data_IF_874099423608
#
_entry.id   IF_874099423608
#
_cell.length_a   1.000
_cell.length_b   1.000
_cell.length_c   1.000
_cell.angle_alpha   90.00
_cell.angle_beta   90.00
_cell.angle_gamma   90.00
#
_symmetry.space_group_name_H-M   'P 1'
#
loop_
_entity.id
_entity.type
_entity.pdbx_description
1 polymer ?
#
# COMPACT_ATOMS: atom_id res chain seq x y z
N UNK A 1 9.92 18.84 -15.33
CA UNK A 1 9.76 17.25 -15.62
C UNK A 1 7.97 16.89 -15.89
N UNK A 2 8.35 15.74 -16.74
CA UNK A 2 7.43 15.04 -17.56
C UNK A 2 6.95 13.49 -16.83
N UNK A 3 6.37 13.47 -16.02
CA UNK A 3 5.83 12.48 -14.67
C UNK A 3 4.69 11.22 -15.20
N UNK A 4 5.32 10.15 -15.81
CA UNK A 4 4.07 9.13 -15.42
C UNK A 4 3.93 8.14 -14.70
N UNK A 5 2.80 8.47 -14.24
CA UNK A 5 2.46 7.32 -13.18
C UNK A 5 1.31 6.22 -13.45
N UNK A 6 1.85 5.20 -13.29
CA UNK A 6 1.47 4.01 -13.67
C UNK A 6 0.37 3.35 -12.64
N UNK A 7 -1.10 3.28 -12.85
CA UNK A 7 -1.85 2.91 -12.10
C UNK A 7 -3.41 3.24 -12.32
N UNK A 8 -4.68 2.65 -11.18
CA UNK A 8 -5.51 3.40 -11.61
C UNK A 8 -6.62 3.24 -10.46
N UNK A 9 -5.98 3.19 -8.97
CA UNK A 9 -6.68 3.04 -8.17
C UNK A 9 -6.25 4.17 -6.98
N UNK A 10 -7.22 4.57 -6.05
CA UNK A 10 -7.36 5.82 -4.98
C UNK A 10 -5.76 5.89 -4.92
N UNK A 11 -5.03 4.96 -4.50
CA UNK A 11 -3.72 4.95 -4.52
C UNK A 11 -2.81 6.23 -5.22
N UNK A 12 -3.15 5.95 -6.45
CA UNK A 12 -2.21 6.13 -7.93
C UNK A 12 -2.90 7.69 -7.85
N UNK A 13 -4.33 7.77 -7.54
CA UNK A 13 -5.01 9.08 -7.41
C UNK A 13 -3.94 9.81 -6.79
N UNK A 14 -3.83 9.47 -5.15
CA UNK A 14 -2.79 10.25 -4.53
C UNK A 14 -1.54 10.47 -4.64
N UNK A 15 -1.14 9.56 -5.53
CA UNK A 15 0.54 9.93 -6.10
C UNK A 15 0.04 11.21 -7.22
N UNK A 16 -0.67 10.60 -7.92
CA UNK A 16 -0.92 11.48 -9.14
C UNK A 16 -1.27 13.05 -8.51
N UNK A 17 -1.98 13.21 -7.77
CA UNK A 17 -2.25 14.26 -6.81
C UNK A 17 -1.02 15.15 -5.98
N UNK A 18 -0.26 14.39 -5.97
CA UNK A 18 1.11 14.71 -4.74
C UNK A 18 2.44 14.94 -6.55
N UNK A 19 2.53 14.59 -6.74
CA UNK A 19 3.08 15.31 -8.23
C UNK A 19 2.42 16.25 -8.70
N UNK A 20 0.79 16.46 -8.85
CA UNK A 20 0.37 17.72 -9.21
C UNK A 20 0.60 19.02 -8.17
N UNK A 21 1.11 18.98 -7.20
CA UNK A 21 1.21 19.88 -6.63
C UNK A 21 3.24 20.73 -6.55
N UNK A 22 3.43 19.75 -6.45
CA UNK A 22 4.85 20.61 -7.08
C UNK A 22 4.76 21.38 -8.70
N UNK A 23 5.58 22.25 -8.29
CA UNK A 23 5.67 23.68 -9.74
C UNK A 23 6.43 23.30 -10.78
N UNK A 24 7.73 22.26 -10.02
CA UNK A 24 8.56 21.62 -11.18
C UNK A 24 7.80 20.34 -12.31
N UNK A 25 6.40 20.19 -12.10
CA UNK A 25 5.96 19.27 -13.07
C UNK A 25 5.19 20.67 -13.83
N UNK A 26 5.88 20.02 -15.23
CA UNK A 26 4.76 20.86 -16.42
C UNK A 26 4.38 19.73 -17.34
N UNK A 27 4.35 18.64 -17.11
CA UNK A 27 3.38 17.58 -17.84
C UNK A 27 3.22 16.34 -16.36
N UNK A 28 2.07 16.12 -16.80
CA UNK A 28 1.65 15.17 -15.58
C UNK A 28 0.87 14.12 -16.17
N UNK A 29 1.09 12.79 -16.60
CA UNK A 29 0.16 11.51 -17.05
C UNK A 29 -0.03 10.32 -16.08
N UNK A 30 -1.18 9.57 -16.57
CA UNK A 30 -1.22 8.67 -15.60
C UNK A 30 -1.80 7.29 -16.42
N UNK A 31 -1.32 6.00 -16.57
CA UNK A 31 -2.12 5.07 -17.47
C UNK A 31 -2.46 4.24 -16.74
N UNK A 32 -3.69 3.23 -16.27
CA UNK A 32 -4.48 3.91 -17.38
C UNK A 32 -5.18 5.20 -16.64
N UNK A 33 -4.89 5.64 -15.38
CA UNK A 33 -5.54 6.45 -14.45
C UNK A 33 -7.30 6.12 -14.06
N UNK A 34 -7.97 6.88 -13.70
CA UNK A 34 -9.62 7.13 -13.33
C UNK A 34 -9.87 8.54 -13.37
N UNK A 35 -11.18 8.66 -13.23
CA UNK A 35 -11.87 9.85 -13.03
C UNK A 35 -11.61 11.15 -12.44
N UNK A 36 -10.81 10.66 -11.31
CA UNK A 36 -10.14 11.39 -10.12
C UNK A 36 -8.78 11.91 -10.90
N UNK A 37 -8.29 11.14 -11.42
CA UNK A 37 -6.69 11.96 -12.20
C UNK A 37 -6.78 12.64 -13.46
N UNK A 38 -8.51 12.36 -14.38
CA UNK A 38 -8.43 13.17 -15.61
C UNK A 38 -8.99 14.70 -14.84
N UNK A 39 -8.57 15.14 -13.54
CA UNK A 39 -8.99 16.70 -13.18
C UNK A 39 -7.48 17.00 -12.86
N UNK A 40 -6.52 16.21 -12.73
CA UNK A 40 -5.07 16.99 -12.42
C UNK A 40 -3.98 16.36 -13.26
N UNK A 41 -4.61 15.71 -14.46
CA UNK A 41 -3.41 14.78 -15.23
C UNK A 41 -4.01 14.37 -16.84
N UNK A 42 -3.54 14.01 -17.35
CA UNK A 42 -3.69 13.71 -18.81
C UNK A 42 -3.65 11.85 -18.66
N UNK A 43 -4.67 11.66 -18.37
CA UNK A 43 -5.03 9.50 -18.69
C UNK A 43 -4.28 8.70 -20.09
N UNK A 44 -3.89 8.18 -19.83
CA UNK A 44 -3.40 7.64 -21.25
C UNK A 44 -3.81 5.97 -21.19
N UNK A 45 -4.75 5.53 -22.12
CA UNK A 45 -5.31 4.40 -22.43
C UNK A 45 -4.53 3.05 -22.59
N UNK A 46 -3.52 3.10 -22.20
CA UNK A 46 -2.53 1.90 -22.16
C UNK A 46 -2.35 1.13 -21.43
N UNK A 47 -2.04 -0.43 -21.40
CA UNK A 47 -1.98 -1.63 -20.48
C UNK A 47 -0.72 -0.93 -19.65
N UNK A 48 -0.98 -0.60 -18.27
CA UNK A 48 0.24 -0.12 -17.84
C UNK A 48 1.51 -1.53 -17.56
N UNK A 49 1.03 -2.76 -17.40
CA UNK A 49 2.04 -3.79 -17.93
C UNK A 49 1.89 -4.33 -18.64
N UNK A 50 1.87 -3.79 -19.63
CA UNK A 50 2.67 -3.89 -21.18
C UNK A 50 3.98 -2.81 -21.21
N UNK A 51 5.54 -3.20 -21.38
CA UNK A 51 6.56 -2.97 -21.52
C UNK A 51 6.88 -1.90 -22.41
N UNK A 52 6.33 -2.54 -23.72
CA UNK A 52 6.08 -1.70 -24.86
C UNK A 52 5.42 -0.91 -24.87
N UNK A 53 4.00 -0.66 -24.61
CA UNK A 53 2.62 0.46 -24.79
C UNK A 53 3.58 1.77 -23.91
N UNK A 54 3.68 1.16 -22.60
CA UNK A 54 4.69 2.35 -21.47
C UNK A 54 6.30 2.83 -22.23
N UNK A 55 6.78 2.06 -23.10
CA UNK A 55 7.86 2.90 -23.57
C UNK A 55 7.55 3.75 -24.81
N UNK A 56 6.67 3.52 -25.34
CA UNK A 56 6.29 4.00 -26.90
C UNK A 56 5.02 5.09 -26.04
N UNK A 57 4.54 4.96 -25.07
CA UNK A 57 3.55 6.21 -24.43
C UNK A 57 4.72 7.48 -23.81
N UNK A 58 6.33 6.65 -22.95
CA UNK A 58 7.16 7.90 -22.49
C UNK A 58 7.72 8.41 -23.62
N UNK A 59 8.11 8.09 -25.20
CA UNK A 59 8.42 8.76 -26.07
C UNK A 59 7.61 9.51 -26.97
N UNK A 60 6.81 8.96 -27.15
CA UNK A 60 5.08 9.99 -27.46
C UNK A 60 5.11 10.99 -26.50
N UNK A 61 5.24 11.18 -25.04
CA UNK A 61 5.03 12.60 -24.61
C UNK A 61 6.27 12.85 -23.87
N UNK A 62 7.84 12.35 -24.43
CA UNK A 62 8.69 13.23 -23.70
C UNK A 62 8.93 13.13 -22.40
N UNK A 63 8.27 12.05 -21.72
CA UNK A 63 8.79 11.05 -19.99
C UNK A 63 9.61 11.16 -19.63
N UNK A 64 10.46 11.76 -18.81
CA UNK A 64 11.60 12.29 -18.14
C UNK A 64 11.55 10.99 -17.27
N UNK A 65 10.23 10.62 -16.62
CA UNK A 65 10.15 9.82 -14.95
C UNK A 65 9.13 8.91 -15.41
N UNK A 66 9.31 7.72 -14.76
CA UNK A 66 8.08 6.61 -14.43
C UNK A 66 7.75 6.35 -13.14
N UNK A 67 6.45 6.72 -13.09
CA UNK A 67 6.49 6.18 -11.08
C UNK A 67 5.21 4.79 -11.11
N UNK A 68 5.97 3.70 -10.71
CA UNK A 68 5.12 2.65 -10.58
C UNK A 68 3.93 2.21 -9.18
N UNK A 69 3.21 2.75 -9.44
CA UNK A 69 2.30 3.04 -8.44
C UNK A 69 1.44 0.95 -7.70
N UNK A 70 1.14 0.92 -8.71
CA UNK A 70 0.80 -0.58 -8.56
C UNK A 70 1.28 -1.73 -8.81
N UNK A 71 0.51 -2.74 -8.16
CA UNK A 71 1.46 -4.62 -8.22
C UNK A 71 2.02 -4.96 -9.53
N UNK A 72 0.65 -4.61 -10.54
CA UNK A 72 0.89 -5.89 -12.02
C UNK A 72 1.91 -4.86 -13.13
N UNK A 73 2.44 -3.70 -12.96
CA UNK A 73 3.84 -3.48 -13.86
C UNK A 73 4.85 -3.63 -13.08
N UNK A 74 5.01 -3.76 -11.50
CA UNK A 74 5.61 -4.64 -11.44
C UNK A 74 6.38 -5.87 -11.35
N UNK A 75 5.42 -6.75 -11.47
CA UNK A 75 5.77 -8.27 -11.64
C UNK A 75 5.34 -8.46 -13.37
N UNK A 76 5.90 -7.89 -13.67
CA UNK A 76 5.60 -7.95 -15.65
C UNK A 76 6.66 -7.02 -15.94
N UNK A 77 7.60 -6.77 -15.39
CA UNK A 77 9.45 -6.57 -15.68
C UNK A 77 9.12 -4.92 -16.33
N UNK A 78 8.09 -4.48 -15.99
CA UNK A 78 8.25 -2.73 -16.36
C UNK A 78 9.14 -2.23 -16.63
N UNK A 79 9.76 -1.99 -14.93
CA UNK A 79 10.96 -1.33 -14.46
C UNK A 79 12.61 -1.56 -15.13
N UNK A 80 12.81 -3.01 -15.12
CA UNK A 80 14.07 -3.33 -16.17
C UNK A 80 14.10 -3.12 -17.69
N UNK A 81 12.80 -3.23 -18.32
CA UNK A 81 12.56 -3.00 -19.35
C UNK A 81 13.27 -1.35 -19.83
N UNK A 82 12.47 -0.28 -19.03
CA UNK A 82 12.26 1.27 -19.22
C UNK A 82 13.87 1.22 -18.91
N UNK A 83 14.21 1.06 -18.11
CA UNK A 83 15.76 1.26 -16.93
C UNK A 83 16.85 0.85 -18.37
N UNK A 84 16.41 -0.33 -18.91
CA UNK A 84 17.42 -1.14 -19.66
C UNK A 84 17.44 0.23 -21.28
N UNK A 85 16.75 1.07 -21.32
CA UNK A 85 16.17 1.89 -22.43
C UNK A 85 15.83 3.98 -22.23
N UNK A 86 16.75 3.74 -20.70
CA UNK A 86 17.53 4.65 -20.50
C UNK A 86 16.28 5.93 -20.08
N UNK A 87 15.03 5.27 -19.74
CA UNK A 87 13.98 5.64 -19.11
C UNK A 87 13.84 5.73 -17.77
N UNK A 88 14.08 7.08 -16.34
CA UNK A 88 14.11 6.52 -15.50
C UNK A 88 12.99 6.58 -14.48
N UNK A 89 13.07 5.00 -13.84
CA UNK A 89 12.09 4.61 -12.84
C UNK A 89 12.03 4.77 -11.29
N UNK A 90 11.03 4.83 -11.00
CA UNK A 90 10.54 4.65 -9.58
C UNK A 90 10.48 3.17 -9.10
N UNK A 91 10.46 1.77 -8.39
CA UNK A 91 10.16 1.09 -8.61
C UNK A 91 11.08 0.18 -8.63
N UNK A 92 10.85 -1.04 -7.63
CA UNK A 92 11.69 -2.16 -7.40
C UNK A 92 12.21 -3.00 -8.59
N UNK A 93 13.34 -3.42 -9.19
CA UNK A 93 13.31 -3.94 -10.65
C UNK A 93 13.59 -5.61 -9.77
N UNK A 94 13.48 -6.31 -10.85
CA UNK A 94 13.09 -8.33 -10.72
C UNK A 94 14.05 -8.90 -9.57
N UNK A 95 15.19 -8.62 -9.31
CA UNK A 95 15.63 -9.06 -8.10
C UNK A 95 15.10 -8.76 -6.81
N UNK A 96 14.74 -7.75 -6.61
CA UNK A 96 13.53 -7.01 -5.15
C UNK A 96 12.66 -7.48 -4.84
N UNK A 97 11.98 -8.11 -6.35
CA UNK A 97 10.05 -8.42 -5.96
C UNK A 97 10.00 -9.61 -5.42
N UNK A 98 10.95 -10.41 -5.36
CA UNK A 98 10.99 -11.52 -4.15
C UNK A 98 10.26 -11.19 -2.81
N UNK A 99 10.84 -10.44 -2.21
CA UNK A 99 11.05 -9.72 -1.11
C UNK A 99 9.46 -9.31 -0.58
N UNK A 100 8.25 -9.43 -1.97
CA UNK A 100 6.92 -9.29 -1.76
C UNK A 100 6.57 -10.28 -2.37
N UNK A 101 6.75 -10.98 -3.63
CA UNK A 101 5.90 -11.74 -4.58
C UNK A 101 6.27 -12.97 -3.50
N UNK A 102 7.60 -13.03 -2.86
CA UNK A 102 7.77 -14.61 -2.36
C UNK A 102 7.87 -14.78 -1.03
N UNK A 103 7.09 -14.96 -0.17
CA UNK A 103 6.66 -15.06 1.22
C UNK A 103 8.23 -16.10 1.71
N UNK A 104 8.13 -17.09 1.09
CA UNK A 104 9.41 -18.21 1.63
C UNK A 104 10.34 -17.59 1.46
N UNK A 105 11.14 -17.36 0.44
CA UNK A 105 12.30 -16.10 0.54
C UNK A 105 12.34 -15.00 1.11
N UNK A 106 11.47 -14.38 1.28
CA UNK A 106 11.21 -13.55 2.37
C UNK A 106 10.97 -14.07 3.50
N UNK A 107 10.89 -14.95 4.65
CA UNK A 107 11.60 -15.14 5.44
C UNK A 107 12.82 -15.73 5.45
N UNK A 108 13.17 -16.42 4.74
CA UNK A 108 14.89 -17.20 4.58
C UNK A 108 15.60 -15.87 4.73
N UNK A 109 15.28 -14.71 3.81
CA UNK A 109 15.97 -13.37 3.66
C UNK A 109 16.02 -12.64 5.28
N UNK A 110 14.56 -12.59 5.85
CA UNK A 110 14.47 -12.23 7.28
C UNK A 110 15.80 -12.91 8.14
N UNK A 111 15.48 -14.09 8.25
CA UNK A 111 16.47 -15.08 9.08
C UNK A 111 18.03 -14.80 9.02
N UNK A 112 18.21 -14.87 7.29
CA UNK A 112 19.93 -14.98 7.11
C UNK A 112 20.04 -13.21 8.17
N UNK A 113 19.21 -12.28 8.18
CA UNK A 113 19.60 -11.00 8.28
C UNK A 113 19.24 -10.70 9.93
N UNK A 114 19.15 -11.57 10.56
CA UNK A 114 18.26 -12.05 12.09
C UNK A 114 17.16 -10.45 12.32
N UNK A 115 16.47 -10.16 11.15
CA UNK A 115 15.07 -9.54 11.52
C UNK A 115 13.72 -10.12 11.74
N UNK A 116 13.48 -9.71 13.16
CA UNK A 116 12.49 -10.54 13.82
C UNK A 116 11.44 -10.66 13.13
N UNK A 117 10.96 -11.62 13.05
CA UNK A 117 9.45 -12.33 12.30
C UNK A 117 9.16 -13.41 13.21
N UNK A 118 7.28 -13.60 12.59
CA UNK A 118 6.44 -14.65 13.54
C UNK A 118 7.28 -16.02 13.45
N UNK A 119 7.33 -16.46 14.37
CA UNK A 119 7.10 -18.42 14.06
C UNK A 119 6.82 -18.29 13.12
N UNK A 120 7.14 -19.40 12.36
CA UNK A 120 6.67 -19.51 11.38
C UNK A 120 7.11 -21.36 10.67
N UNK A 121 5.96 -21.80 10.18
CA UNK A 121 6.79 -23.05 9.52
C UNK A 121 6.00 -23.43 7.88
N UNK A 122 6.91 -23.67 6.64
CA UNK A 122 6.59 -24.02 5.75
C UNK A 122 5.78 -25.32 5.66
N UNK A 123 4.76 -25.48 4.99
CA UNK A 123 4.09 -26.56 4.41
C UNK A 123 3.90 -26.40 2.84
N UNK A 124 4.36 -27.81 2.69
CA UNK A 124 4.25 -28.43 1.08
C UNK A 124 2.95 -29.35 1.33
N UNK A 125 2.74 -30.17 2.26
CA UNK A 125 2.04 -31.38 2.50
C UNK A 125 0.94 -31.50 3.62
N UNK A 126 -0.48 -31.77 3.15
CA UNK A 126 -1.62 -31.48 3.96
C UNK A 126 -1.79 -32.28 5.21
N UNK A 127 -1.01 -33.76 5.10
CA UNK A 127 -0.84 -34.43 6.67
C UNK A 127 0.37 -34.00 7.58
N UNK A 128 1.36 -33.44 6.96
CA UNK A 128 2.05 -32.58 8.14
C UNK A 128 1.86 -31.66 8.48
N UNK A 129 0.67 -30.72 7.60
CA UNK A 129 -0.03 -29.94 8.16
C UNK A 129 -1.12 -29.91 9.08
N UNK A 130 -2.03 -31.33 8.89
CA UNK A 130 -2.87 -31.63 9.70
C UNK A 130 -2.12 -32.02 11.17
N UNK A 131 -1.01 -33.05 11.09
CA UNK A 131 -0.01 -33.72 12.35
C UNK A 131 0.18 -32.32 12.89
N UNK A 132 0.71 -31.29 12.43
CA UNK A 132 1.07 -29.40 13.06
C UNK A 132 -0.62 -29.36 14.04
N UNK A 133 -0.99 -29.09 13.24
CA UNK A 133 -2.23 -28.10 13.87
C UNK A 133 -2.88 -29.11 15.20
N UNK A 134 -3.14 -30.35 15.24
CA UNK A 134 -3.63 -31.43 16.26
C UNK A 134 -2.56 -31.12 17.24
N UNK A 135 -1.22 -30.82 17.41
CA UNK A 135 -0.54 -30.40 18.38
C UNK A 135 -0.62 -29.36 19.31
N UNK A 136 -1.25 -28.85 18.21
CA UNK A 136 -0.87 -27.46 18.56
C UNK A 136 -3.08 -26.76 18.53
N UNK A 137 -3.51 -27.84 19.59
CA UNK A 137 -4.85 -27.17 19.03
C UNK A 137 -5.51 -26.06 20.17
N UNK A 138 -6.29 -25.86 19.34
CA UNK A 138 -6.42 -24.07 19.97
C UNK A 138 -5.69 -22.96 20.10
N UNK A 139 -4.45 -22.99 19.54
CA UNK A 139 -3.70 -22.31 19.39
C UNK A 139 -4.34 -21.21 17.73
N UNK A 140 -4.05 -19.54 17.41
CA UNK A 140 -4.40 -19.33 16.31
C UNK A 140 -3.42 -18.77 15.68
N UNK A 141 -3.57 -18.96 14.07
CA UNK A 141 -2.42 -18.85 13.30
C UNK A 141 -2.64 -18.43 12.26
N UNK A 142 -2.58 -17.70 11.64
CA UNK A 142 -2.58 -16.76 10.23
C UNK A 142 -1.29 -17.93 9.23
N UNK A 143 -2.16 -18.36 8.10
CA UNK A 143 -2.09 -19.68 7.09
C UNK A 143 -1.51 -18.15 5.94
N UNK A 144 -1.08 -18.20 4.97
CA UNK A 144 -0.58 -17.45 4.12
C UNK A 144 -0.41 -18.61 2.67
N UNK A 145 -0.39 -18.14 2.09
CA UNK A 145 -0.04 -18.87 0.69
C UNK A 145 1.13 -18.02 0.20
N UNK A 146 2.27 -18.72 -0.87
CA UNK A 146 3.64 -18.28 -1.07
C UNK A 146 3.04 -18.12 -2.24
N UNK A 147 2.29 -17.96 -3.06
CA UNK A 147 1.88 -16.99 -4.43
C UNK A 147 2.55 -15.99 -4.36
N UNK A 148 2.57 -15.58 -5.85
CA UNK A 148 3.59 -14.81 -6.05
C UNK A 148 1.77 -13.62 -6.26
N UNK A 149 1.98 -12.76 -5.93
CA UNK A 149 0.66 -11.49 -6.33
C UNK A 149 0.04 -11.94 -8.24
N UNK A 150 -0.86 -11.83 -8.44
CA UNK A 150 -1.87 -11.14 -7.05
C UNK A 150 -3.09 -11.99 -6.21
N UNK A 151 -2.24 -13.56 -6.15
CA UNK A 151 -3.12 -14.37 -5.63
C UNK A 151 -2.82 -14.95 -4.66
N UNK A 152 -2.70 -14.23 -3.86
CA UNK A 152 -2.07 -13.44 -2.19
C UNK A 152 -3.20 -13.99 -1.35
N UNK A 153 -3.50 -14.54 -0.62
CA UNK A 153 -4.72 -14.89 0.35
C UNK A 153 -3.81 -15.24 1.42
N UNK A 154 -4.94 -15.12 2.64
CA UNK A 154 -4.53 -15.58 3.88
C UNK A 154 -5.65 -15.83 4.75
N UNK A 155 -5.47 -16.60 5.67
CA UNK A 155 -6.67 -16.99 6.80
C UNK A 155 -6.31 -16.48 7.99
N UNK A 156 -6.69 -15.73 9.29
CA UNK A 156 -6.13 -16.04 10.37
C UNK A 156 -7.51 -16.66 11.09
N UNK A 157 -7.38 -17.71 11.81
CA UNK A 157 -8.07 -18.52 12.45
C UNK A 157 -7.53 -19.51 13.67
N UNK A 158 -8.41 -19.86 14.75
CA UNK A 158 -8.10 -20.85 15.87
C UNK A 158 -8.81 -22.44 15.68
N UNK A 159 -9.63 -22.39 14.10
CA UNK A 159 -10.44 -23.01 14.07
C UNK A 159 -9.45 -23.90 13.08
N UNK A 160 -9.63 -25.41 13.32
CA UNK A 160 -8.72 -26.48 12.58
C UNK A 160 -9.02 -26.41 11.66
N UNK A 161 -10.41 -26.88 11.16
CA UNK A 161 -11.30 -27.08 9.89
C UNK A 161 -11.28 -26.14 8.90
N UNK A 162 -11.38 -24.82 9.17
CA UNK A 162 -11.34 -22.90 8.64
C UNK A 162 -9.60 -23.31 8.53
N UNK A 163 -8.62 -24.13 9.03
CA UNK A 163 -7.41 -23.88 8.90
C UNK A 163 -7.02 -24.57 7.78
N UNK A 164 -7.66 -25.80 7.33
CA UNK A 164 -7.02 -27.12 6.96
C UNK A 164 -8.39 -26.89 5.56
N UNK A 165 -9.49 -26.45 5.19
CA UNK A 165 -10.22 -26.55 4.25
C UNK A 165 -9.21 -24.84 3.35
N UNK A 166 -9.11 -24.05 4.02
CA UNK A 166 -8.02 -23.07 3.47
C UNK A 166 -7.04 -23.38 2.84
N UNK A 167 -6.29 -24.19 3.35
CA UNK A 167 -4.82 -24.53 3.15
C UNK A 167 -5.04 -25.96 1.96
N UNK A 168 -5.86 -26.79 2.36
CA UNK A 168 -5.68 -27.88 1.45
C UNK A 168 -6.32 -27.09 -0.28
N UNK A 169 -6.73 -26.08 -0.13
CA UNK A 169 -7.24 -25.26 -1.97
C UNK A 169 -5.62 -24.58 -2.52
N UNK A 170 -4.77 -24.23 -1.24
CA UNK A 170 -3.50 -23.99 -1.96
C UNK A 170 -2.53 -25.05 -2.08
N UNK A 171 -2.31 -25.60 -1.40
CA UNK A 171 -1.42 -26.85 -1.01
C UNK A 171 -1.26 -27.62 -2.84
N UNK A 172 -2.63 -27.82 -3.12
CA UNK A 172 -2.76 -28.78 -4.23
C UNK A 172 -1.82 -28.01 -5.53
N UNK A 173 -1.11 -26.48 -5.19
CA UNK A 173 -0.60 -25.79 -6.27
C UNK A 173 0.89 -24.88 -5.36
N UNK A 174 0.73 -24.65 -4.38
CA UNK A 174 1.78 -24.08 -3.67
C UNK A 174 2.15 -24.41 -2.25
N UNK A 175 2.94 -24.38 -2.12
CA UNK A 175 3.07 -24.31 -0.27
C UNK A 175 2.62 -22.71 0.39
N UNK A 176 2.42 -23.49 1.36
CA UNK A 176 1.59 -22.62 2.60
C UNK A 176 2.78 -22.03 3.75
N UNK A 177 2.56 -21.03 4.66
CA UNK A 177 3.35 -20.75 5.46
C UNK A 177 2.30 -20.94 6.48
N UNK A 178 2.63 -21.37 7.62
CA UNK A 178 1.97 -21.14 8.86
C UNK A 178 2.78 -20.25 9.70
N UNK A 179 2.23 -19.02 10.41
CA UNK A 179 2.74 -18.08 11.44
C UNK A 179 1.71 -18.31 12.77
N UNK A 180 2.53 -17.67 13.49
CA UNK A 180 1.94 -17.30 15.09
C UNK A 180 1.04 -16.08 14.72
N UNK A 181 0.07 -16.59 15.35
CA UNK A 181 -0.90 -15.13 15.42
C UNK A 181 -0.30 -13.79 16.64
N UNK A 182 -0.23 -12.82 15.92
CA UNK A 182 0.64 -11.65 17.24
C UNK A 182 -0.55 -10.38 17.60
N UNK A 183 -0.57 -10.72 18.30
CA UNK A 183 -0.93 -9.20 19.19
C UNK A 183 -0.31 -8.43 19.36
N UNK A 184 -0.69 -7.20 18.97
CA UNK A 184 -0.38 -5.57 19.05
C UNK A 184 -0.43 -4.49 18.12
N UNK A 185 0.00 -3.33 17.82
CA UNK A 185 -0.27 -2.35 17.32
C UNK A 185 -0.18 -2.73 15.87
N UNK A 186 -0.36 -2.66 14.89
CA UNK A 186 -0.10 -2.46 13.45
C UNK A 186 0.22 -1.50 12.65
N UNK A 187 1.44 -1.63 12.57
CA UNK A 187 1.95 -0.18 12.14
C UNK A 187 2.66 -0.28 10.66
N UNK A 188 2.66 0.48 9.94
CA UNK A 188 3.37 0.45 8.26
C UNK A 188 4.28 1.58 8.21
N UNK A 189 5.63 1.48 8.26
CA UNK A 189 6.69 1.87 8.04
C UNK A 189 7.08 2.17 6.14
N UNK A 190 6.92 3.52 5.85
CA UNK A 190 7.08 3.19 4.14
C UNK A 190 8.90 4.28 4.08
N UNK A 191 9.54 3.67 3.51
CA UNK A 191 10.99 4.23 3.01
C UNK A 191 11.09 4.63 1.34
N UNK A 192 11.71 5.78 1.08
CA UNK A 192 12.03 6.05 0.57
C UNK A 192 13.68 5.75 0.17
N UNK A 193 13.73 4.95 -0.97
CA UNK A 193 15.50 3.92 -1.36
C UNK A 193 16.08 4.72 -1.89
N UNK A 194 17.43 4.88 -1.71
CA UNK A 194 18.35 4.93 -2.45
C UNK A 194 19.68 4.14 -2.61
N UNK A 195 21.13 4.25 -3.16
CA UNK A 195 21.83 3.18 -2.75
C UNK A 195 22.63 3.64 -1.57
N UNK A 196 22.63 4.50 -1.06
CA UNK A 196 23.81 5.18 -0.08
C UNK A 196 22.38 5.09 1.77
N UNK A 197 21.19 5.25 1.66
CA UNK A 197 20.53 5.55 2.30
C UNK A 197 19.12 5.43 2.48
N UNK A 198 17.96 5.76 3.29
CA UNK A 198 16.88 5.93 3.23
C UNK A 198 16.16 7.21 3.43
N UNK A 199 14.99 7.91 3.44
CA UNK A 199 14.36 8.74 3.85
C UNK A 199 12.85 7.95 4.22
N UNK A 200 12.65 7.94 5.61
CA UNK A 200 11.44 7.30 5.92
C UNK A 200 10.19 8.45 6.29
N UNK A 201 9.17 7.83 5.45
CA UNK A 201 7.84 8.64 5.77
C UNK A 201 7.09 8.89 6.98
N UNK A 202 6.23 9.29 7.19
CA UNK A 202 5.38 9.06 8.20
C UNK A 202 4.75 7.52 8.58
N UNK A 203 4.51 6.90 10.01
CA UNK A 203 4.58 5.90 10.39
C UNK A 203 3.10 6.05 9.87
N UNK A 204 2.54 4.76 9.52
CA UNK A 204 0.94 4.83 9.53
C UNK A 204 0.42 3.29 10.64
N UNK A 205 -0.88 3.73 10.50
CA UNK A 205 -1.46 2.10 11.14
C UNK A 205 -2.96 2.17 10.40
N UNK A 206 -2.70 0.71 9.37
CA UNK A 206 -3.37 0.72 8.55
C UNK A 206 -4.61 -0.24 9.03
N UNK A 207 -5.89 -0.56 8.47
CA UNK A 207 -6.82 -1.45 8.96
C UNK A 207 -7.19 -2.59 7.66
N UNK A 208 -6.46 -3.29 7.93
CA UNK A 208 -6.56 -4.65 6.40
C UNK A 208 -7.48 -5.58 6.54
N UNK A 209 -8.74 -5.23 7.08
CA UNK A 209 -9.55 -6.61 7.70
C UNK A 209 -11.03 -5.80 7.09
N UNK A 210 -11.77 -6.31 6.80
CA UNK A 210 -13.31 -6.02 6.66
C UNK A 210 -14.40 -5.21 7.88
N UNK A 211 -13.68 -5.61 8.58
CA UNK A 211 -14.14 -5.93 10.47
C UNK A 211 -12.89 -6.17 11.31
N UNK A 212 -13.28 -5.64 12.11
CA UNK A 212 -12.29 -6.50 13.75
C UNK A 212 -12.97 -7.88 13.22
N UNK A 213 -11.71 -8.64 13.55
CA UNK A 213 -11.87 -10.34 13.04
C UNK A 213 -12.44 -10.57 11.86
N UNK A 214 -13.26 -9.85 10.96
CA UNK A 214 -13.31 -9.83 9.32
C UNK A 214 -12.30 -10.50 8.62
N UNK A 215 -12.47 -10.69 7.22
CA UNK A 215 -11.90 -11.04 6.02
C UNK A 215 -11.06 -9.77 5.98
N UNK A 216 -10.03 -10.89 5.54
CA UNK A 216 -8.54 -9.99 5.05
C UNK A 216 -9.07 -9.00 3.63
N UNK A 217 -8.49 -7.92 3.58
CA UNK A 217 -8.99 -6.51 2.65
C UNK A 217 -7.65 -6.43 1.95
N UNK A 218 -7.70 -5.43 0.72
CA UNK A 218 -6.95 -4.63 0.70
C UNK A 218 -6.11 -3.31 1.21
N UNK A 219 -6.92 -3.09 2.61
CA UNK A 219 -7.24 -2.27 3.19
C UNK A 219 -8.48 -1.29 2.75
N UNK A 220 -8.98 -0.47 3.98
CA UNK A 220 -10.23 -0.11 4.42
C UNK A 220 -9.97 1.04 5.33
N UNK A 221 -8.86 1.26 5.90
CA UNK A 221 -8.80 2.62 6.58
C UNK A 221 -7.46 2.41 6.64
N UNK A 222 -6.87 3.86 7.14
CA UNK A 222 -5.39 4.32 7.44
C UNK A 222 -5.17 5.12 8.20
N UNK A 223 -4.45 5.62 9.73
CA UNK A 223 -3.69 6.46 10.72
C UNK A 223 -2.85 7.07 10.18
N UNK A 224 -2.38 8.18 9.98
CA UNK A 224 -0.87 9.12 9.97
C UNK A 224 -0.73 10.34 10.31
N UNK A 225 -0.10 10.47 11.57
CA UNK A 225 1.00 9.78 11.44
C UNK A 225 0.49 9.06 12.97
N UNK A 226 1.20 8.18 13.37
CA UNK A 226 0.87 7.15 14.46
C UNK A 226 1.57 7.60 15.58
N UNK A 227 1.53 8.10 16.86
CA UNK A 227 2.17 8.53 17.69
C UNK A 227 2.94 6.89 18.11
N UNK A 228 4.22 6.91 18.15
CA UNK A 228 5.40 6.32 18.66
C UNK A 228 6.27 6.42 19.66
N UNK A 229 6.50 5.60 20.98
CA UNK A 229 7.11 6.41 21.68
C UNK A 229 9.06 6.22 21.16
N UNK A 230 9.79 6.99 21.89
CA UNK A 230 10.84 7.04 21.00
C UNK A 230 11.81 5.50 21.22
N UNK A 231 11.65 4.88 22.29
CA UNK A 231 12.39 3.35 22.16
C UNK A 231 11.78 2.37 21.13
N UNK A 232 10.52 2.16 21.09
CA UNK A 232 9.54 1.70 19.94
C UNK A 232 10.59 2.41 18.44
N UNK A 233 10.74 3.37 18.53
CA UNK A 233 10.90 3.89 16.74
C UNK A 233 12.32 3.40 16.87
N UNK A 234 13.74 3.82 17.62
CA UNK A 234 14.62 3.19 17.92
C UNK A 234 14.73 1.60 17.39
N UNK A 235 13.88 0.94 18.05
CA UNK A 235 14.18 -0.26 18.18
C UNK A 235 13.61 -0.85 16.40
N UNK A 236 12.61 -0.46 15.76
CA UNK A 236 12.29 -0.60 14.43
C UNK A 236 13.44 0.07 13.79
N UNK A 237 14.12 0.65 13.70
CA UNK A 237 15.34 1.39 13.28
C UNK A 237 16.61 -0.21 13.11
N UNK A 238 16.53 -0.16 14.52
CA UNK A 238 17.67 -0.78 14.94
C UNK A 238 17.49 -2.67 14.57
N UNK A 239 16.50 -2.99 14.47
CA UNK A 239 15.99 -4.63 14.57
C UNK A 239 15.38 -5.01 13.02
N UNK A 240 15.25 -3.73 12.15
CA UNK A 240 14.09 -4.35 11.22
C UNK A 240 14.86 -3.17 10.35
N UNK A 241 14.58 -1.96 10.41
CA UNK A 241 15.05 -0.97 8.86
C UNK A 241 16.77 -1.44 8.59
N UNK A 242 17.49 -1.01 9.62
CA UNK A 242 19.18 -0.91 9.26
C UNK A 242 19.06 -2.51 8.80
N UNK A 243 18.55 -3.76 9.59
CA UNK A 243 19.30 -4.97 9.22
C UNK A 243 18.55 -5.46 7.56
N UNK A 244 17.20 -4.78 6.77
CA UNK A 244 16.77 -5.27 5.84
C UNK A 244 17.59 -3.90 4.87
N UNK A 245 18.34 -2.73 5.18
CA UNK A 245 18.99 -2.37 4.43
C UNK A 245 20.36 -3.03 4.04
N UNK A 246 20.51 -3.37 4.90
CA UNK A 246 22.24 -3.80 5.06
C UNK A 246 21.97 -5.49 4.02
N UNK A 247 20.63 -6.01 4.23
CA UNK A 247 20.88 -7.38 3.52
C UNK A 247 20.76 -7.00 2.44
N UNK A 248 19.49 -6.08 1.96
CA UNK A 248 19.15 -5.88 0.39
C UNK A 248 20.85 -5.55 -0.48
N UNK A 249 21.67 -4.78 0.24
CA UNK A 249 23.05 -4.31 -0.47
C UNK A 249 23.89 -6.12 -0.19
N UNK A 250 23.82 -6.41 1.16
CA UNK A 250 24.48 -7.61 0.73
C UNK A 250 23.95 -8.79 -0.19
N UNK A 251 22.77 -8.72 -0.88
CA UNK A 251 22.14 -9.99 -1.34
C UNK A 251 22.47 -9.52 -2.99
N UNK A 252 22.94 -7.96 -3.27
CA UNK A 252 22.54 -6.98 -4.46
C UNK A 252 21.42 -7.19 -4.94
N UNK A 253 20.46 -6.75 -3.94
CA UNK A 253 19.05 -6.52 -4.52
C UNK A 253 18.57 -5.17 -3.85
N UNK A 254 19.76 -3.81 -3.46
CA UNK A 254 19.36 -2.60 -3.14
C UNK A 254 19.09 -2.07 -4.48
N UNK A 255 17.95 -0.98 -4.72
CA UNK A 255 17.56 -0.27 -5.78
C UNK A 255 17.07 1.40 -5.18
N UNK A 256 16.72 1.62 -6.03
CA UNK A 256 15.96 3.33 -6.02
C UNK A 256 14.38 3.28 -6.22
N UNK A 257 13.46 3.11 -4.86
CA UNK A 257 12.31 3.28 -4.97
C UNK A 257 11.95 3.31 -3.54
N UNK A 258 10.51 2.41 -3.55
CA UNK A 258 10.09 2.66 -2.05
C UNK A 258 10.05 0.86 -1.80
N UNK A 259 10.39 1.06 -0.20
CA UNK A 259 10.06 0.09 0.47
C UNK A 259 8.79 -0.05 1.54
N UNK A 260 8.00 -0.48 1.23
CA UNK A 260 6.97 -1.03 2.90
C UNK A 260 6.95 -2.00 3.44
N UNK A 261 7.10 -1.44 5.08
CA UNK A 261 7.39 -2.94 5.74
C UNK A 261 6.00 -2.61 6.99
N UNK A 262 5.49 -3.99 6.48
CA UNK A 262 4.69 -4.05 7.65
C UNK A 262 4.78 -4.57 8.95
N UNK A 263 4.61 -4.01 9.87
CA UNK A 263 5.20 -4.23 11.49
C UNK A 263 4.27 -4.40 12.44
N UNK A 264 3.80 -5.26 13.22
CA UNK A 264 3.35 -5.46 14.81
C UNK A 264 4.08 -5.13 15.51
N UNK A 265 3.73 -3.87 16.54
CA UNK A 265 4.36 -3.67 17.95
C UNK A 265 3.80 -4.37 19.04
N UNK A 266 4.45 -5.36 19.24
CA UNK A 266 4.15 -6.48 20.47
C UNK A 266 4.79 -6.37 21.58
N UNK A 267 4.51 -6.99 23.06
CA UNK A 267 5.27 -6.55 23.77
C UNK A 267 6.51 -7.23 23.97
N UNK A 268 7.32 -8.21 22.69
CA UNK A 268 8.39 -8.47 22.55
C UNK A 268 9.27 -7.55 21.50
N UNK A 269 8.69 -6.41 21.14
CA UNK A 269 9.02 -5.37 20.32
C UNK A 269 8.73 -5.34 19.26
N UNK A 270 9.05 -4.34 18.02
CA UNK A 270 8.72 -4.57 16.74
C UNK A 270 8.87 -6.18 15.75
N UNK A 271 7.78 -6.64 15.52
CA UNK A 271 7.80 -8.01 14.64
C UNK A 271 7.25 -7.87 13.11
N UNK A 272 8.68 -7.58 11.97
CA UNK A 272 7.80 -7.96 10.60
C UNK A 272 7.26 -9.00 10.03
N UNK A 273 6.35 -8.52 9.66
CA UNK A 273 5.16 -8.91 9.07
C UNK A 273 5.15 -9.04 7.67
N UNK A 274 5.23 -8.41 7.02
CA UNK A 274 5.23 -8.19 5.16
C UNK A 274 6.06 -7.11 4.65
N UNK A 275 6.86 -7.66 3.80
CA UNK A 275 7.59 -6.19 2.81
C UNK A 275 6.41 -5.92 1.46
N UNK A 276 6.53 -5.00 1.17
CA UNK A 276 5.84 -4.32 -0.08
C UNK A 276 6.80 -3.15 -0.68
N UNK A 277 7.01 -3.65 -1.86
CA UNK A 277 8.10 -2.90 -3.14
C UNK A 277 7.15 -1.99 -3.55
N UNK A 278 6.22 -1.43 -2.66
CA UNK A 278 5.59 -0.14 -3.37
C UNK A 278 4.88 0.16 -2.09
N UNK A 279 4.11 1.61 -2.52
CA UNK A 279 3.16 2.06 -1.18
C UNK A 279 2.20 1.20 -0.89
N UNK A 280 1.83 1.41 0.39
CA UNK A 280 0.27 0.28 0.52
C UNK A 280 -0.43 1.12 0.30
N UNK A 281 -1.72 0.87 0.36
CA UNK A 281 -2.91 1.19 0.54
C UNK A 281 -4.33 1.23 1.49
N UNK A 282 -4.78 1.74 2.07
CA UNK A 282 -4.53 3.33 1.86
C UNK A 282 -3.63 3.93 2.70
N UNK A 283 -2.17 3.32 3.22
CA UNK A 283 -1.63 4.42 3.83
C UNK A 283 -0.99 5.81 2.99
N UNK A 284 -1.12 5.16 1.38
CA UNK A 284 -0.26 6.53 0.68
C UNK A 284 -0.79 7.54 1.07
N UNK A 285 -2.66 7.63 0.67
CA UNK A 285 -3.67 8.66 0.77
C UNK A 285 -3.43 9.46 2.15
N UNK A 286 -3.13 8.64 2.89
CA UNK A 286 -3.31 9.03 4.51
C UNK A 286 -2.04 9.66 4.77
N UNK A 287 -0.87 9.50 4.11
CA UNK A 287 0.23 10.46 4.51
C UNK A 287 0.66 11.40 3.64
N UNK A 288 0.43 11.31 2.48
CA UNK A 288 0.35 12.12 1.14
C UNK A 288 -0.14 13.32 1.53
N UNK A 289 -1.11 13.79 1.80
CA UNK A 289 -1.31 15.17 2.39
C UNK A 289 -0.61 15.79 3.48
N UNK A 290 0.26 15.39 4.05
CA UNK A 290 0.65 15.74 4.98
C UNK A 290 2.08 16.31 4.74
N UNK A 291 3.07 15.89 3.84
CA UNK A 291 3.77 16.07 3.06
C UNK A 291 4.32 17.14 2.82
N UNK A 292 5.07 18.65 3.20
CA UNK A 292 5.48 19.30 2.44
C UNK A 292 6.54 19.49 1.48
N UNK A 293 7.30 18.89 2.22
CA UNK A 293 8.48 18.54 0.36
C UNK A 293 8.37 18.16 -0.27
N UNK A 294 8.65 19.19 -1.52
CA UNK A 294 8.19 18.69 -2.83
C UNK A 294 8.85 17.41 -3.39
N UNK A 295 8.03 16.63 -4.35
CA UNK A 295 8.29 15.12 -4.51
C UNK A 295 9.12 15.49 -5.08
N UNK A 296 9.36 16.06 -6.11
CA UNK A 296 10.33 16.28 -7.03
C UNK A 296 11.83 16.54 -6.52
N UNK A 297 11.94 17.24 -5.26
CA UNK A 297 13.34 17.55 -4.72
C UNK A 297 13.64 15.65 -4.07
N UNK A 298 12.83 15.21 -3.69
CA UNK A 298 13.04 13.49 -3.23
C UNK A 298 13.14 12.78 -4.41
N UNK A 299 13.03 12.64 -5.92
CA UNK A 299 13.32 11.99 -6.44
C UNK A 299 14.22 12.70 -7.00
N UNK A 300 15.08 13.85 -7.02
CA UNK A 300 16.64 14.51 -7.61
C UNK A 300 17.36 13.78 -6.38
N UNK A 301 16.99 13.67 -5.56
CA UNK A 301 17.68 13.21 -3.88
C UNK A 301 18.24 11.72 -4.31
N UNK A 302 17.13 10.69 -4.54
CA UNK A 302 17.18 9.79 -4.77
C UNK A 302 17.83 9.30 -6.16
N UNK A 303 17.60 9.94 -7.06
CA UNK A 303 18.79 10.09 -8.49
C UNK A 303 20.39 10.31 -8.19
N UNK A 304 20.76 11.17 -7.35
CA UNK A 304 21.78 11.51 -6.94
C UNK A 304 22.09 10.46 -6.00
N UNK A 305 21.26 9.79 -5.24
CA UNK A 305 22.29 9.01 -3.99
C UNK A 305 21.82 9.44 -3.16
N UNK A 306 21.66 10.81 -2.64
CA UNK A 306 21.63 12.02 -1.61
C UNK A 306 20.35 12.25 -0.79
N UNK A 307 19.45 10.98 -0.61
CA UNK A 307 18.12 10.93 0.17
C UNK A 307 18.43 11.14 1.17
N UNK A 308 19.69 10.36 2.26
CA UNK A 308 19.87 10.99 3.92
C UNK A 308 20.26 12.43 4.31
N UNK A 309 20.31 13.49 2.54
CA UNK A 309 20.26 14.95 3.06
C UNK A 309 19.04 15.39 3.14
N UNK A 310 17.96 15.13 2.60
CA UNK A 310 16.79 15.81 2.89
C UNK A 310 16.27 15.66 3.91
N UNK A 311 15.84 16.82 4.76
CA UNK A 311 14.73 16.97 5.46
C UNK A 311 13.77 17.23 5.54
N UNK A 312 12.71 16.10 5.37
CA UNK A 312 11.58 15.93 5.25
C UNK A 312 10.18 16.36 6.12
N UNK A 313 10.13 17.69 5.20
CA UNK A 313 8.63 18.44 6.37
C UNK A 313 7.40 18.17 6.19
N UNK A 314 6.79 17.45 7.30
CA UNK A 314 5.70 16.90 7.75
C UNK A 314 4.94 18.08 7.88
N UNK A 315 3.74 18.17 7.95
CA UNK A 315 2.56 18.90 8.22
C UNK A 315 2.65 18.27 9.87
N UNK A 316 2.46 19.52 11.21
CA UNK A 316 1.83 19.16 12.26
C UNK A 316 0.75 18.63 12.67
N UNK A 317 -0.49 18.35 11.23
CA UNK A 317 -1.46 17.25 11.44
C UNK A 317 -1.36 16.21 11.56
N UNK A 318 -2.40 15.06 11.58
CA UNK A 318 -3.23 13.85 11.69
C UNK A 318 -3.97 13.93 10.19
N UNK A 319 -4.14 12.87 9.33
CA UNK A 319 -5.03 12.19 8.54
C UNK A 319 -6.09 11.33 8.63
N UNK A 320 -6.96 10.64 8.50
CA UNK A 320 -7.28 9.40 8.47
C UNK A 320 -8.08 9.29 7.21
N UNK A 321 -7.58 8.08 6.75
CA UNK A 321 -8.16 7.67 5.29
C UNK A 321 -9.60 6.49 5.75
N UNK A 322 -10.51 6.55 5.01
CA UNK A 322 -11.78 5.76 5.11
C UNK A 322 -11.85 5.07 3.86
N UNK A 323 -12.02 3.98 3.50
CA UNK A 323 -12.49 3.43 2.22
C UNK A 323 -13.73 3.55 2.13
N UNK A 324 -14.30 3.56 1.04
CA UNK A 324 -15.69 3.37 0.88
C UNK A 324 -15.81 2.01 -0.31
N UNK A 325 -16.66 0.58 -0.11
CA UNK A 325 -16.64 -0.43 -0.26
C UNK A 325 -17.69 -0.33 -1.46
N UNK A 326 -18.22 -1.01 -2.09
CA UNK A 326 -18.93 -1.93 -2.56
C UNK A 326 -19.31 -3.20 -1.89
N UNK A 327 -20.95 -2.85 -1.98
CA UNK A 327 -21.63 -4.27 -1.78
C UNK A 327 -20.72 -5.88 -1.93
N UNK A 328 -20.67 -7.06 -1.66
CA UNK A 328 -20.08 -8.31 -1.44
C UNK A 328 -18.31 -8.19 -1.57
N UNK A 329 -17.60 -6.83 -1.45
CA UNK A 329 -15.94 -6.55 -1.03
C UNK A 329 -15.83 -7.31 0.22
N UNK A 330 -15.20 -8.25 0.58
CA UNK A 330 -13.72 -8.73 -0.10
C UNK A 330 -14.16 -9.61 -1.02
N UNK A 331 -15.02 -10.25 -1.23
CA UNK A 331 -15.61 -11.00 -1.90
C UNK A 331 -15.95 -10.62 -3.11
N UNK A 332 -17.29 -10.90 -4.06
CA UNK A 332 -17.18 -10.79 -5.20
C UNK A 332 -17.93 -9.97 -5.14
N UNK A 333 -17.58 -8.28 -5.51
CA UNK A 333 -18.10 -6.74 -5.60
C UNK A 333 -19.53 -6.97 -6.85
N UNK A 334 -20.24 -6.32 -6.35
CA UNK A 334 -21.11 -5.60 -7.16
C UNK A 334 -21.04 -4.70 -7.41
N UNK A 335 -20.80 -4.16 -8.82
CA UNK A 335 -20.75 -3.21 -9.39
C UNK A 335 -21.74 -2.53 -10.17
N UNK A 336 -21.37 -1.54 -11.17
CA UNK A 336 -21.98 -0.90 -12.08
C UNK A 336 -23.63 -0.11 -11.27
N UNK A 337 -23.19 0.67 -9.85
CA UNK A 337 -23.87 1.26 -8.99
C UNK A 337 -23.67 3.12 -9.45
N UNK A 338 -24.71 3.23 -9.35
CA UNK A 338 -24.32 4.81 -9.72
C UNK A 338 -24.19 5.84 -8.13
N UNK A 339 -22.63 6.56 -8.41
CA UNK A 339 -22.42 7.31 -7.34
C UNK A 339 -23.99 8.83 -7.42
N UNK A 340 -24.13 9.18 -6.09
CA UNK A 340 -24.94 10.19 -6.01
C UNK A 340 -23.63 11.44 -6.76
N UNK A 341 -24.45 12.77 -7.63
CA UNK A 341 -23.59 13.74 -7.45
C UNK A 341 -22.97 14.57 -6.89
N UNK A 342 -21.48 14.47 -6.68
CA UNK A 342 -20.27 15.31 -5.84
C UNK A 342 -20.11 16.52 -6.38
N UNK A 343 -20.22 17.31 -5.40
CA UNK A 343 -19.93 18.78 -5.84
C UNK A 343 -18.82 18.77 -6.65
N UNK A 344 -18.46 19.75 -7.82
CA UNK A 344 -17.24 19.73 -8.60
C UNK A 344 -15.89 20.06 -7.79
N UNK A 345 -16.17 21.16 -6.78
CA UNK A 345 -15.56 21.56 -5.59
C UNK A 345 -14.38 20.16 -4.67
N UNK A 346 -15.69 18.98 -4.73
CA UNK A 346 -14.97 18.04 -3.56
C UNK A 346 -13.72 17.58 -4.26
N UNK A 347 -14.35 17.12 -5.89
CA UNK A 347 -13.58 16.62 -6.71
C UNK A 347 -12.11 17.01 -6.78
N UNK A 348 -11.96 18.35 -6.69
CA UNK A 348 -10.56 18.47 -6.90
C UNK A 348 -9.45 18.80 -5.88
N UNK A 349 -10.48 18.26 -4.60
CA UNK A 349 -9.22 18.21 -3.41
C UNK A 349 -8.12 19.36 -3.30
N UNK A 350 -8.80 20.77 -3.55
CA UNK A 350 -8.31 21.79 -4.03
C UNK A 350 -8.76 22.79 -2.26
N UNK A 351 -9.18 22.65 -1.51
CA UNK A 351 -9.83 23.70 -0.73
C UNK A 351 -9.03 22.89 0.99
N UNK A 352 -8.19 23.73 1.86
CA UNK A 352 -7.32 23.61 3.14
C UNK A 352 -8.54 22.92 3.90
N UNK A 353 -8.21 22.40 4.72
CA UNK A 353 -9.44 21.87 5.86
C UNK A 353 -10.99 20.95 5.65
N UNK A 354 -10.62 21.05 4.00
CA UNK A 354 -11.42 20.16 3.79
C UNK A 354 -11.70 18.42 3.18
N UNK A 355 -12.47 17.59 3.59
CA UNK A 355 -11.95 16.39 3.11
C UNK A 355 -11.30 15.75 1.78
N UNK A 356 -10.75 15.09 1.33
CA UNK A 356 -10.11 14.48 0.14
C UNK A 356 -10.87 13.77 -0.65
N UNK A 357 -10.82 13.45 -1.76
CA UNK A 357 -11.65 12.35 -2.30
C UNK A 357 -10.42 11.68 -3.36
N UNK A 358 -10.20 10.22 -2.80
CA UNK A 358 -8.90 9.67 -4.03
C UNK A 358 -10.22 8.44 -4.94
N UNK A 359 -10.32 8.71 -5.64
CA UNK A 359 -11.26 7.68 -6.90
C UNK A 359 -10.20 6.51 -7.36
N UNK A 360 -10.66 5.50 -6.72
CA UNK A 360 -10.17 4.19 -7.19
C UNK A 360 -11.60 3.16 -8.29
N UNK A 361 -12.17 2.20 -7.73
CA UNK A 361 -13.06 1.23 -8.90
C UNK A 361 -14.16 2.39 -9.06
N UNK A 362 -14.13 3.52 -9.66
CA UNK A 362 -15.38 4.18 -10.40
C UNK A 362 -14.52 4.59 -11.96
N UNK A 363 -15.41 4.39 -12.65
CA UNK A 363 -15.39 5.43 -14.25
C UNK A 363 -17.01 6.22 -14.01
N UNK A 364 -16.42 6.90 -15.04
CA UNK A 364 -17.54 7.76 -15.84
C UNK A 364 -18.49 6.86 -16.92
N UNK A 365 -19.85 6.79 -16.96
CA UNK A 365 -20.65 6.42 -17.87
C UNK A 365 -22.26 7.01 -18.22
N UNK A 366 -21.97 7.20 -18.96
CA UNK A 366 -23.27 8.01 -20.32
C UNK A 366 -23.18 9.17 -19.02
N UNK A 367 -22.18 10.02 -18.96
CA UNK A 367 -22.52 11.03 -18.14
C UNK A 367 -22.71 10.94 -16.26
N UNK A 368 -22.35 9.63 -16.16
CA UNK A 368 -22.77 9.19 -14.46
C UNK A 368 -21.26 8.25 -14.25
N UNK A 369 -20.93 8.44 -12.77
CA UNK A 369 -19.94 8.08 -12.29
C UNK A 369 -20.67 6.31 -11.96
N UNK A 370 -20.05 5.68 -12.12
CA UNK A 370 -20.75 4.07 -11.92
C UNK A 370 -19.31 3.91 -11.25
N UNK A 371 -19.57 2.46 -10.19
CA UNK A 371 -18.97 1.43 -9.78
C UNK A 371 -17.90 0.23 -10.66
N UNK A 372 -16.71 0.24 -10.67
CA UNK A 372 -16.39 -1.07 -11.29
C UNK A 372 -15.73 -1.95 -10.63
N UNK A 373 -15.42 -1.76 -9.52
CA UNK A 373 -14.79 -2.23 -8.07
C UNK A 373 -15.10 -2.63 -7.37
N UNK A 374 -14.35 -3.33 -5.78
CA UNK A 374 -15.04 -3.32 -4.75
C UNK A 374 -14.60 -2.06 -4.05
N UNK A 375 -13.08 -0.96 -3.65
CA UNK A 375 -12.45 -0.31 -3.02
C UNK A 375 -13.45 1.00 -4.32
N UNK A 376 -14.17 1.50 -3.65
CA UNK A 376 -14.24 2.89 -4.98
C UNK A 376 -14.07 4.12 -4.96
N UNK A 377 -13.69 5.09 -3.64
CA UNK A 377 -13.84 5.66 -3.17
C UNK A 377 -12.50 5.75 -1.50
N UNK A 378 -11.52 6.29 -1.99
CA UNK A 378 -10.94 6.86 -0.76
C UNK A 378 -11.41 8.19 0.33
N UNK A 379 -11.56 8.44 0.86
CA UNK A 379 -12.15 9.24 1.84
C UNK A 379 -11.18 9.83 2.70
N UNK A 380 -9.95 11.05 2.84
CA UNK A 380 -9.23 11.56 3.96
C UNK A 380 -9.55 12.53 4.17
N UNK A 381 -9.42 12.99 5.80
CA UNK A 381 -9.72 13.73 6.62
C UNK A 381 -8.45 13.90 6.94
N UNK A 382 -8.49 15.53 7.00
CA UNK A 382 -7.34 16.11 7.79
C UNK A 382 -7.73 16.83 8.77
N UNK A 383 -6.58 17.05 9.96
CA UNK A 383 -7.06 17.79 11.30
C UNK A 383 -5.82 18.05 12.25
N UNK A 384 -5.89 18.79 13.34
CA UNK A 384 -4.98 19.18 14.26
C UNK A 384 -4.72 17.95 14.52
N UNK A 385 -5.16 16.86 15.29
CA UNK A 385 -4.89 15.20 16.00
C UNK A 385 -5.62 14.49 15.01
N UNK A 386 -5.45 13.15 15.80
CA UNK A 386 -6.45 11.97 15.14
C UNK A 386 -8.03 12.10 14.94
N UNK A 387 -8.44 12.58 16.11
CA UNK A 387 -9.59 12.78 16.79
C UNK A 387 -10.18 13.83 15.50
N UNK A 388 -9.82 14.89 15.30
CA UNK A 388 -10.00 15.86 14.40
C UNK A 388 -10.03 15.58 12.68
N UNK A 389 -8.92 14.84 12.67
CA UNK A 389 -8.86 13.69 11.14
C UNK A 389 -9.69 12.89 10.63
N UNK A 390 -10.09 12.10 12.16
CA UNK A 390 -11.23 11.06 12.26
C UNK A 390 -12.70 11.85 11.77
N UNK A 391 -12.88 12.60 12.39
CA UNK A 391 -14.59 13.42 12.37
C UNK A 391 -14.58 14.20 11.03
N UNK A 392 -13.30 14.66 10.32
CA UNK A 392 -13.55 15.75 8.95
C UNK A 392 -13.54 14.01 8.04
N UNK A 393 -12.96 13.11 8.83
CA UNK A 393 -12.85 11.48 7.38
C UNK A 393 -14.33 11.53 7.41
N UNK A 394 -15.30 11.20 8.39
CA UNK A 394 -16.61 10.61 8.67
C UNK A 394 -17.52 11.59 8.40
N UNK A 395 -17.23 12.53 8.36
CA UNK A 395 -18.32 13.85 7.81
C UNK A 395 -18.15 14.10 6.09
N UNK A 396 -17.43 13.83 5.79
CA UNK A 396 -16.84 13.31 4.37
C UNK A 396 -17.16 12.34 3.67
N UNK A 397 -17.18 11.38 4.45
CA UNK A 397 -17.83 9.83 3.48
C UNK A 397 -19.10 10.13 3.34
N UNK A 398 -20.01 10.80 4.13
CA UNK A 398 -21.56 11.44 3.84
C UNK A 398 -21.69 11.57 2.30
N UNK A 399 -20.63 12.28 1.70
CA UNK A 399 -21.22 12.97 0.12
C UNK A 399 -20.56 11.50 -0.75
N UNK A 400 -20.41 10.50 -0.42
CA UNK A 400 -19.79 8.85 -1.40
C UNK A 400 -21.20 8.49 -1.07
N UNK A 401 -22.15 8.51 -1.98
CA UNK A 401 -23.12 7.35 -1.83
C UNK A 401 -23.40 6.91 -3.08
N UNK A 402 -23.58 5.55 -2.76
CA UNK A 402 -24.58 4.49 -4.21
C UNK A 402 -25.17 3.47 -3.78
N UNK A 403 -26.04 2.88 -3.70
CA UNK A 403 -26.47 1.66 -3.56
C UNK A 403 -25.40 0.25 -3.13
N UNK A 404 -25.54 0.09 -2.10
CA UNK A 404 -24.52 -0.89 -1.65
C UNK A 404 -23.75 -0.26 -0.81
N UNK A 405 -23.24 0.74 -0.65
CA UNK A 405 -21.84 1.14 -0.18
C UNK A 405 -21.59 1.02 1.01
N UNK A 406 -20.45 0.48 1.55
CA UNK A 406 -20.22 0.66 2.74
C UNK A 406 -18.82 0.98 2.93
N UNK A 407 -18.51 1.17 4.31
CA UNK A 407 -17.10 1.78 5.01
C UNK A 407 -17.14 1.12 6.45
N UNK A 408 -15.75 0.90 7.14
CA UNK A 408 -15.53 0.47 8.51
C UNK A 408 -16.25 1.96 9.20
N UNK A 409 -16.72 1.93 10.19
CA UNK A 409 -16.97 2.53 11.41
C UNK A 409 -16.26 3.06 12.42
N UNK A 410 -15.30 1.92 12.77
CA UNK A 410 -14.19 1.98 14.11
C UNK A 410 -12.49 2.54 13.79
N UNK A 411 -12.59 2.93 12.32
CA UNK A 411 -11.64 3.24 12.33
C UNK A 411 -10.96 4.47 13.13
N UNK A 412 -9.82 4.39 13.30
CA UNK A 412 -9.05 5.17 14.84
C UNK A 412 -9.60 4.81 16.10
N UNK A 413 -10.36 4.35 16.59
CA UNK A 413 -10.76 3.70 17.94
C UNK A 413 -9.77 3.29 18.91
N UNK A 414 -9.18 2.49 18.56
CA UNK A 414 -7.94 1.95 18.94
C UNK A 414 -7.22 2.95 19.72
N UNK A 415 -7.63 4.17 19.30
CA UNK A 415 -6.62 5.73 19.39
C UNK A 415 -7.05 6.97 19.97
N UNK A 416 -8.02 6.66 20.47
CA UNK A 416 -9.30 7.09 21.13
C UNK A 416 -9.63 6.64 22.91
N UNK A 417 -9.56 5.10 22.92
CA UNK A 417 -9.22 4.21 24.10
C UNK A 417 -8.40 4.87 24.97
N UNK A 418 -8.25 5.24 25.95
CA UNK A 418 -7.20 6.00 26.86
C UNK A 418 -7.75 6.98 28.00
#
# INVERSE_FOLDING_TARGET
MRVLVLGSGAKDHAIAWWFSQSRLINGLFVAPGNVGTESIATNLAIDPSDAKQVHEACTTNDIDFVFVGTEAPLFTGVIDYLNERGIDTFGAPNRALKLEGDRNFSRMFTDRHNIPTPTHVLFDDEHKLSEYLKRHEGERFVVKSNAIAPSRVMIDSSDYNSLMEFSKSILATSPIILEEHLKGLPITVTLFLDNKGYLSLPTCSDYMKSEEGGLPTGGMGSICPVPLQEEVSQALVDTIIEPTLFGLKAERMAYKGVLTISVIITNRGPILVDYHVRFNDPAAQAFVPLIKTDIVDILNAMKHDTLSSISLEVSTKSAVALVVASEGYPGKPIIGKVLDPMPASLMLNTFEGAPRYYFGGVQEKDGKLVTTGGRCVTVVGVGYNIMNANKNAYNGVKHVNFEGAWYRKDIGDRFFEN
#
